data_IF_045081949910
#
_entry.id   IF_045081949910
#
_cell.length_a   1.000
_cell.length_b   1.000
_cell.length_c   1.000
_cell.angle_alpha   90.00
_cell.angle_beta   90.00
_cell.angle_gamma   90.00
#
_symmetry.space_group_name_H-M   'P 1'
#
loop_
_entity.id
_entity.type
_entity.pdbx_description
1 polymer ?
#
# COMPACT_ATOMS: atom_id res chain seq x y z
N UNK A 1 4.27 -20.79 -4.19
CA UNK A 1 5.03 -20.71 -6.03
C UNK A 1 5.43 -19.38 -6.47
N UNK A 2 4.59 -18.56 -6.26
CA UNK A 2 5.80 -17.14 -6.90
C UNK A 2 6.23 -16.54 -6.43
N UNK A 3 7.06 -17.00 -4.44
CA UNK A 3 7.69 -17.14 -3.78
C UNK A 3 9.05 -17.57 -3.91
N UNK A 4 8.84 -18.67 -4.46
CA UNK A 4 10.28 -19.50 -5.54
C UNK A 4 10.72 -19.09 -6.45
N UNK A 5 9.93 -18.01 -7.59
CA UNK A 5 10.04 -17.78 -8.72
C UNK A 5 10.59 -16.32 -8.67
N UNK A 6 10.37 -16.25 -7.44
CA UNK A 6 11.24 -14.78 -6.61
C UNK A 6 13.02 -14.77 -6.09
N UNK A 7 12.92 -15.89 -5.80
CA UNK A 7 14.65 -16.43 -4.94
C UNK A 7 14.85 -17.24 -6.39
N UNK A 8 14.69 -16.93 -7.51
CA UNK A 8 15.24 -17.83 -8.33
C UNK A 8 15.21 -16.85 -9.56
N UNK A 9 14.85 -15.37 -9.53
CA UNK A 9 14.77 -14.65 -10.40
C UNK A 9 16.24 -14.61 -10.92
N UNK A 10 16.90 -14.33 -12.95
CA UNK A 10 18.21 -14.32 -13.24
C UNK A 10 18.26 -12.78 -12.88
N UNK A 11 19.42 -12.20 -12.06
CA UNK A 11 20.02 -10.98 -11.57
C UNK A 11 20.48 -10.51 -12.96
N UNK A 12 20.15 -9.25 -12.92
CA UNK A 12 20.77 -8.24 -14.38
C UNK A 12 22.15 -8.02 -14.48
N UNK A 13 22.69 -8.64 -15.30
CA UNK A 13 24.46 -8.77 -15.90
C UNK A 13 24.88 -7.53 -14.97
N UNK A 14 26.18 -7.40 -14.64
CA UNK A 14 26.81 -6.59 -13.90
C UNK A 14 27.13 -5.43 -15.13
N UNK A 15 27.24 -5.65 -16.13
CA UNK A 15 27.09 -4.39 -17.51
C UNK A 15 26.00 -3.71 -17.04
N UNK A 16 25.34 -4.65 -17.53
CA UNK A 16 24.01 -3.40 -17.65
C UNK A 16 23.64 -2.75 -16.02
N UNK A 17 23.83 -3.54 -15.24
CA UNK A 17 23.74 -2.63 -13.52
C UNK A 17 25.16 -1.54 -13.61
N UNK A 18 25.85 -1.46 -13.79
CA UNK A 18 27.22 -0.84 -14.09
C UNK A 18 26.93 0.60 -15.16
N UNK A 19 25.92 0.07 -16.27
CA UNK A 19 25.37 1.36 -16.96
C UNK A 19 24.45 1.93 -16.24
N UNK A 20 23.60 1.33 -15.51
CA UNK A 20 22.41 2.00 -14.82
C UNK A 20 22.91 3.12 -13.48
N UNK A 21 24.48 2.42 -12.97
CA UNK A 21 25.18 3.00 -11.62
C UNK A 21 25.82 4.34 -12.48
N UNK A 22 26.13 4.46 -13.64
CA UNK A 22 26.71 5.23 -13.78
C UNK A 22 26.36 6.42 -14.67
N UNK A 23 25.23 5.98 -15.05
CA UNK A 23 23.72 6.84 -15.96
C UNK A 23 22.83 7.41 -14.87
N UNK A 24 23.13 7.09 -13.76
CA UNK A 24 22.41 7.45 -12.56
C UNK A 24 23.29 8.18 -11.80
N UNK A 25 24.70 7.79 -11.28
CA UNK A 25 25.26 8.51 -10.23
C UNK A 25 26.57 8.83 -11.07
N UNK A 26 26.58 9.02 -12.16
CA UNK A 26 27.90 9.50 -12.84
C UNK A 26 28.93 8.43 -12.98
N UNK A 27 30.14 8.43 -13.62
CA UNK A 27 31.32 7.86 -13.95
C UNK A 27 32.06 6.88 -13.05
N UNK A 28 32.41 8.44 -11.66
CA UNK A 28 32.72 7.73 -10.57
C UNK A 28 31.87 7.29 -9.02
N UNK A 29 30.76 6.91 -9.68
CA UNK A 29 29.98 6.33 -8.63
C UNK A 29 30.34 5.14 -7.33
N UNK A 30 31.61 4.56 -8.03
CA UNK A 30 32.42 3.57 -7.04
C UNK A 30 32.84 4.63 -5.47
N UNK A 31 32.94 5.74 -5.72
CA UNK A 31 33.76 6.88 -4.84
C UNK A 31 32.72 7.08 -3.77
N UNK A 32 31.64 7.02 -3.85
CA UNK A 32 30.28 6.72 -3.21
C UNK A 32 30.30 5.97 -2.32
N UNK A 33 31.13 4.42 -2.25
CA UNK A 33 30.85 3.52 -1.60
C UNK A 33 31.91 3.30 -1.28
N UNK A 34 31.95 2.47 0.11
CA UNK A 34 33.23 2.22 0.53
C UNK A 34 33.33 0.68 0.25
N UNK A 35 32.56 -0.32 0.41
CA UNK A 35 32.53 -1.28 -0.10
C UNK A 35 30.70 -1.67 -0.67
N UNK A 36 30.86 -2.27 -1.95
CA UNK A 36 29.49 -2.43 -2.49
C UNK A 36 29.78 -3.83 -3.22
N UNK A 37 28.90 -4.70 -2.67
CA UNK A 37 28.50 -5.66 -2.93
C UNK A 37 28.00 -6.09 -4.53
N UNK A 38 28.88 -7.01 -5.82
CA UNK A 38 28.27 -7.18 -6.64
C UNK A 38 27.26 -7.95 -7.03
N UNK A 39 27.00 -8.84 -6.01
CA UNK A 39 25.71 -9.88 -5.92
C UNK A 39 24.67 -9.32 -5.39
N UNK A 40 23.42 -9.21 -6.18
CA UNK A 40 22.15 -8.32 -5.02
C UNK A 40 21.78 -9.32 -4.53
N UNK A 41 21.13 -9.20 -3.06
CA UNK A 41 20.46 -9.91 -1.56
C UNK A 41 19.14 -9.95 -2.00
N UNK A 42 18.60 -9.23 -2.91
CA UNK A 42 17.07 -9.19 -3.14
C UNK A 42 16.38 -8.68 -5.15
N UNK A 43 15.81 -9.14 -5.13
CA UNK A 43 14.86 -9.01 -6.25
C UNK A 43 13.73 -7.55 -6.16
N UNK A 44 13.68 -6.81 -6.59
CA UNK A 44 13.04 -5.81 -6.70
C UNK A 44 11.63 -6.11 -8.23
N UNK A 45 10.22 -5.79 -7.70
CA UNK A 45 9.62 -5.60 -9.15
C UNK A 45 10.07 -5.72 -10.75
N UNK A 46 11.04 -4.15 -10.53
CA UNK A 46 11.27 -3.66 -11.56
C UNK A 46 12.70 -3.41 -11.79
N UNK A 47 13.64 -3.93 -10.69
CA UNK A 47 15.22 -3.68 -10.54
C UNK A 47 15.78 -4.81 -9.45
N UNK A 48 16.88 -4.94 -9.09
CA UNK A 48 17.18 -5.68 -8.02
C UNK A 48 18.64 -5.03 -6.67
N UNK A 49 18.16 -5.42 -5.62
CA UNK A 49 18.68 -4.71 -4.56
C UNK A 49 20.26 -5.14 -4.13
N UNK A 50 21.48 -3.98 -4.24
CA UNK A 50 22.93 -4.45 -3.22
C UNK A 50 22.47 -3.61 -1.94
N UNK A 51 23.54 -4.44 -1.01
CA UNK A 51 24.08 -4.10 -0.09
C UNK A 51 25.65 -3.42 -0.29
N UNK A 52 25.38 -1.93 0.64
CA UNK A 52 26.39 -1.86 0.41
C UNK A 52 26.69 -0.66 1.90
N UNK A 53 28.11 -0.02 1.89
CA UNK A 53 28.54 0.35 3.05
C UNK A 53 29.08 2.33 2.13
N UNK A 54 27.73 2.86 2.97
CA UNK A 54 28.39 4.26 2.26
C UNK A 54 29.86 5.20 2.67
N UNK A 55 30.62 5.62 1.57
CA UNK A 55 31.73 6.33 2.15
C UNK A 55 31.88 7.08 2.97
N UNK A 56 30.83 7.88 2.64
CA UNK A 56 30.80 9.59 3.40
C UNK A 56 30.45 9.12 5.33
N UNK A 57 29.78 7.91 5.54
CA UNK A 57 29.42 7.81 7.30
C UNK A 57 29.63 6.59 7.31
N UNK A 58 30.01 5.92 6.69
CA UNK A 58 30.12 3.85 6.85
C UNK A 58 29.13 2.84 7.25
N UNK A 59 27.69 3.72 6.89
CA UNK A 59 26.41 2.89 7.25
C UNK A 59 26.11 2.23 6.49
N UNK A 60 25.91 0.87 6.55
CA UNK A 60 25.05 -0.16 5.43
C UNK A 60 24.01 0.47 4.63
N UNK A 61 23.58 0.04 3.57
CA UNK A 61 22.76 0.85 3.19
C UNK A 61 22.61 -0.14 2.00
N UNK A 62 20.81 0.17 1.68
CA UNK A 62 20.54 -1.35 0.02
C UNK A 62 20.25 -0.06 -0.85
N UNK A 63 21.27 -0.69 -2.14
CA UNK A 63 21.36 0.08 -2.83
C UNK A 63 20.03 -0.80 -4.26
N UNK A 64 19.29 -0.11 -4.76
CA UNK A 64 18.07 -0.45 -5.03
C UNK A 64 18.27 -0.35 -6.60
N UNK A 65 18.79 -0.53 -7.71
CA UNK A 65 19.31 -0.11 -9.33
C UNK A 65 17.97 -1.08 -10.21
N UNK A 66 17.47 -0.12 -10.92
CA UNK A 66 16.39 -0.59 -12.08
C UNK A 66 16.90 -1.05 -13.32
N UNK A 67 16.24 -1.94 -13.63
CA UNK A 67 16.32 -2.74 -14.75
C UNK A 67 16.13 -1.57 -16.28
N UNK A 68 17.68 -2.05 -16.66
CA UNK A 68 17.00 -0.83 -18.07
C UNK A 68 15.61 -1.28 -18.89
N UNK A 69 15.52 0.03 -19.70
CA UNK A 69 14.30 0.13 -19.97
C UNK A 69 12.79 -0.43 -19.85
N UNK A 70 12.80 -0.62 -18.64
CA UNK A 70 11.58 -1.00 -17.86
C UNK A 70 10.65 0.17 -18.00
N UNK A 71 10.61 0.67 -17.81
CA UNK A 71 9.55 2.33 -17.94
C UNK A 71 9.23 2.55 -19.50
N UNK A 72 9.88 1.82 -20.20
CA UNK A 72 10.14 2.19 -21.99
C UNK A 72 9.05 0.69 -22.37
N UNK A 73 8.85 -0.23 -21.54
CA UNK A 73 8.36 -1.39 -22.22
C UNK A 73 6.98 -1.76 -21.23
N UNK A 74 6.72 -0.70 -20.23
CA UNK A 74 4.99 -0.51 -19.73
C UNK A 74 4.21 -0.15 -20.55
N UNK A 75 3.95 0.86 -21.77
CA UNK A 75 3.47 0.73 -22.48
C UNK A 75 3.13 -0.22 -23.71
N UNK A 76 3.85 -0.60 -24.19
CA UNK A 76 3.93 -1.77 -25.42
C UNK A 76 3.06 -3.32 -24.66
N UNK A 77 3.29 -3.42 -23.37
CA UNK A 77 3.12 -4.43 -22.88
C UNK A 77 1.50 -4.22 -22.27
N UNK A 78 1.04 -3.41 -21.28
CA UNK A 78 -0.12 -3.08 -21.40
C UNK A 78 -0.94 -2.51 -22.45
N UNK A 79 -0.40 -2.36 -23.49
CA UNK A 79 -1.31 -1.74 -24.80
C UNK A 79 -1.19 -3.93 -25.40
N UNK A 80 -0.68 -4.23 -25.20
CA UNK A 80 -0.54 -5.93 -25.44
C UNK A 80 -1.65 -6.42 -24.99
N UNK A 81 -1.56 -6.16 -23.41
CA UNK A 81 -2.52 -7.09 -22.54
C UNK A 81 -3.91 -6.74 -23.19
N UNK A 82 -3.81 -5.14 -22.98
CA UNK A 82 -5.53 -4.55 -23.69
C UNK A 82 -6.22 -4.91 -24.29
N UNK A 83 -4.86 -5.07 -25.89
CA UNK A 83 -5.50 -5.82 -27.15
C UNK A 83 -6.10 -7.03 -26.55
N UNK A 84 -5.28 -8.58 -25.94
CA UNK A 84 -5.36 -9.23 -26.12
C UNK A 84 -7.39 -9.51 -25.04
N UNK A 85 -6.92 -8.67 -24.34
CA UNK A 85 -8.45 -8.85 -23.08
C UNK A 85 -9.67 -8.25 -23.67
N UNK A 86 -9.56 -7.64 -24.68
CA UNK A 86 -10.33 -6.67 -25.93
C UNK A 86 -10.65 -7.93 -27.01
N UNK A 87 -9.92 -8.42 -27.34
CA UNK A 87 -10.05 -9.36 -28.39
C UNK A 87 -11.11 -11.06 -27.56
N UNK A 88 -10.41 -11.23 -26.70
CA UNK A 88 -11.80 -12.78 -25.84
C UNK A 88 -12.88 -12.28 -25.55
N UNK A 89 -13.26 -11.23 -25.11
CA UNK A 89 -14.53 -10.74 -25.36
C UNK A 89 -15.64 -11.08 -24.30
N UNK A 90 -14.09 -12.32 -23.52
CA UNK A 90 -14.53 -12.61 -21.75
C UNK A 90 -14.78 -11.68 -20.65
N UNK A 91 -14.81 -10.55 -20.52
CA UNK A 91 -14.54 -9.82 -19.60
C UNK A 91 -15.78 -8.99 -19.28
N UNK A 92 -16.59 -9.14 -17.79
CA UNK A 92 -17.39 -8.06 -17.90
C UNK A 92 -17.58 -6.73 -18.21
N UNK A 93 -18.62 -6.45 -18.81
CA UNK A 93 -18.78 -4.97 -18.94
C UNK A 93 -18.54 -4.03 -17.87
N UNK A 94 -18.97 -4.30 -16.55
CA UNK A 94 -18.63 -3.37 -15.04
C UNK A 94 -16.74 -3.25 -14.70
N UNK A 95 -16.07 -4.08 -15.77
CA UNK A 95 -14.44 -3.88 -15.27
C UNK A 95 -13.97 -2.80 -15.52
N UNK A 96 -14.66 -1.86 -16.45
CA UNK A 96 -14.27 -0.61 -17.55
C UNK A 96 -12.84 -0.59 -17.87
N UNK A 97 -12.33 -1.73 -18.86
CA UNK A 97 -10.84 -2.37 -18.80
C UNK A 97 -10.28 -0.98 -19.33
N UNK A 98 -10.45 0.34 -19.89
CA UNK A 98 -10.01 1.29 -20.21
C UNK A 98 -9.06 1.88 -18.82
N UNK A 99 -10.21 2.27 -18.22
CA UNK A 99 -9.60 2.84 -16.45
C UNK A 99 -8.97 2.40 -15.91
N UNK A 100 -8.89 0.58 -15.81
CA UNK A 100 -8.63 -0.15 -15.66
C UNK A 100 -6.92 -0.02 -16.01
N UNK A 101 -6.68 -0.22 -17.10
CA UNK A 101 -5.52 0.02 -18.19
C UNK A 101 -4.85 0.81 -17.60
N UNK A 102 -5.42 2.22 -18.01
CA UNK A 102 -4.85 3.80 -17.65
C UNK A 102 -4.02 3.81 -15.80
N UNK A 103 -5.23 3.10 -15.28
CA UNK A 103 -4.72 3.23 -13.50
C UNK A 103 -3.77 2.11 -13.60
N UNK A 104 -3.58 1.66 -13.83
CA UNK A 104 -2.45 0.22 -13.95
C UNK A 104 -1.02 1.05 -14.86
N UNK A 105 -1.15 1.61 -15.85
CA UNK A 105 0.13 2.59 -16.26
C UNK A 105 0.74 3.29 -15.47
N UNK A 106 -0.49 4.41 -14.99
CA UNK A 106 0.18 5.60 -14.14
C UNK A 106 0.76 4.64 -12.46
N UNK A 107 0.04 3.77 -11.86
CA UNK A 107 0.98 3.18 -11.36
C UNK A 107 2.42 2.24 -11.08
N UNK A 108 2.24 1.65 -12.54
CA UNK A 108 3.68 1.22 -13.01
C UNK A 108 4.49 2.72 -12.87
N UNK A 109 4.36 3.44 -13.75
CA UNK A 109 5.10 4.91 -13.86
C UNK A 109 5.70 5.46 -12.62
N UNK A 110 4.88 4.95 -11.65
CA UNK A 110 5.13 5.41 -10.15
C UNK A 110 6.53 4.85 -9.44
N UNK A 111 5.93 3.12 -9.76
CA UNK A 111 7.17 2.17 -9.46
C UNK A 111 8.51 2.66 -10.04
N UNK A 112 8.49 2.95 -11.25
CA UNK A 112 9.75 3.40 -12.39
C UNK A 112 10.33 4.60 -11.91
N UNK A 113 10.16 5.44 -10.77
CA UNK A 113 9.96 7.23 -10.24
C UNK A 113 10.73 7.17 -9.05
N UNK A 114 11.87 6.17 -9.00
CA UNK A 114 13.01 6.35 -7.86
C UNK A 114 12.59 7.75 -6.94
N UNK A 115 13.09 8.68 -8.03
CA UNK A 115 13.06 9.86 -6.96
C UNK A 115 11.80 10.25 -6.20
N UNK A 116 10.92 10.12 -7.18
CA UNK A 116 9.49 9.87 -6.37
C UNK A 116 8.55 9.28 -5.13
N UNK A 117 9.72 7.77 -5.18
CA UNK A 117 9.85 6.82 -4.02
C UNK A 117 10.91 7.68 -2.90
N UNK A 118 11.94 7.80 -3.40
CA UNK A 118 12.73 8.80 -2.19
C UNK A 118 12.58 9.59 -1.50
N UNK A 119 11.32 10.74 -2.53
CA UNK A 119 10.14 11.57 -1.33
C UNK A 119 9.42 10.92 -0.95
N UNK A 120 8.54 10.11 -1.24
CA UNK A 120 7.80 9.26 -0.62
C UNK A 120 8.14 9.17 0.88
N UNK A 121 9.92 8.18 0.78
CA UNK A 121 10.14 7.53 2.17
C UNK A 121 10.58 8.66 3.00
N UNK A 122 11.17 10.07 2.58
CA UNK A 122 11.28 11.76 3.36
C UNK A 122 9.64 11.60 4.12
N UNK A 123 8.72 11.78 3.63
CA UNK A 123 7.93 12.47 3.89
C UNK A 123 7.09 11.44 5.31
N UNK A 124 7.16 9.86 4.41
CA UNK A 124 6.79 9.12 6.03
C UNK A 124 7.57 9.13 7.11
N UNK A 125 9.10 9.44 6.91
CA UNK A 125 9.74 9.55 8.43
C UNK A 125 9.59 10.95 9.10
N UNK A 126 8.95 12.15 8.05
CA UNK A 126 8.29 12.87 9.44
C UNK A 126 7.18 12.64 9.54
N UNK A 127 6.25 12.15 9.23
CA UNK A 127 4.69 11.69 9.25
C UNK A 127 4.69 10.46 10.16
N UNK A 128 6.01 10.09 10.63
CA UNK A 128 6.24 8.98 11.58
C UNK A 128 7.13 9.63 12.72
N UNK A 129 7.73 10.74 12.78
CA UNK A 129 8.19 11.50 13.63
C UNK A 129 8.37 11.21 14.82
N UNK A 130 7.12 11.23 15.14
CA UNK A 130 6.87 11.21 16.49
C UNK A 130 6.27 9.99 17.07
N UNK A 131 6.41 8.42 16.36
CA UNK A 131 6.52 7.46 16.68
C UNK A 131 7.53 6.63 16.13
N UNK A 132 8.79 6.86 16.49
CA UNK A 132 10.05 6.73 16.57
C UNK A 132 10.13 4.91 17.04
N UNK A 133 9.74 4.76 18.19
CA UNK A 133 9.80 3.89 19.41
C UNK A 133 8.86 2.86 18.74
N UNK A 134 7.67 2.85 18.06
CA UNK A 134 7.14 2.11 17.42
C UNK A 134 6.86 1.83 15.85
N UNK A 135 7.49 2.81 14.80
CA UNK A 135 7.67 2.21 13.39
C UNK A 135 9.37 2.68 12.71
N UNK A 136 10.05 2.34 12.11
CA UNK A 136 11.08 2.77 11.42
C UNK A 136 10.98 2.72 9.83
N UNK A 137 11.70 4.26 9.28
CA UNK A 137 11.19 4.35 8.39
C UNK A 137 12.84 4.15 7.85
N UNK A 138 13.76 3.84 6.60
CA UNK A 138 14.75 4.24 6.63
C UNK A 138 15.36 5.62 6.00
N UNK A 139 16.45 6.07 6.26
CA UNK A 139 17.11 7.13 5.65
C UNK A 139 17.58 7.18 4.30
N UNK A 140 17.64 7.91 3.47
CA UNK A 140 17.63 8.16 2.19
C UNK A 140 18.46 8.92 2.07
N UNK A 141 19.70 8.24 1.23
CA UNK A 141 20.86 9.06 0.92
C UNK A 141 21.23 9.65 -0.47
N UNK A 142 20.27 11.08 -0.16
CA UNK A 142 20.11 11.56 -1.73
C UNK A 142 21.52 12.08 -2.70
N UNK A 143 22.89 11.99 -1.99
CA UNK A 143 23.98 11.46 -2.70
C UNK A 143 24.29 10.66 -3.22
N UNK A 144 23.68 9.24 -3.17
CA UNK A 144 24.04 8.35 -3.96
C UNK A 144 22.86 7.43 -4.53
N UNK A 145 21.73 8.74 -4.71
CA UNK A 145 20.51 8.22 -5.43
C UNK A 145 20.21 9.27 -7.04
N UNK A 146 19.58 8.82 -7.48
CA UNK A 146 19.09 8.96 -9.30
C UNK A 146 18.13 8.51 -9.70
N UNK A 147 18.30 8.61 -11.29
CA UNK A 147 16.83 8.49 -11.94
C UNK A 147 16.37 6.85 -11.99
N UNK A 148 17.54 6.10 -11.81
CA UNK A 148 17.45 4.31 -11.87
C UNK A 148 18.04 4.02 -10.78
N UNK A 149 18.51 4.62 -9.26
CA UNK A 149 19.11 4.23 -8.45
C UNK A 149 18.15 4.76 -7.04
N UNK A 150 18.30 3.74 -6.20
CA UNK A 150 17.82 4.26 -4.84
C UNK A 150 18.81 3.91 -3.74
N UNK A 151 19.02 4.80 -2.94
CA UNK A 151 19.93 4.50 -2.16
C UNK A 151 19.80 4.72 -0.55
N UNK A 152 19.27 3.64 0.47
CA UNK A 152 18.28 4.39 1.50
C UNK A 152 19.28 3.31 2.68
N UNK A 153 18.82 3.14 4.01
CA UNK A 153 19.55 2.60 4.55
C UNK A 153 19.28 1.13 4.93
N UNK A 154 19.74 0.51 5.27
CA UNK A 154 19.88 -1.31 5.48
C UNK A 154 19.06 -1.73 6.50
N UNK A 155 17.63 -1.79 6.46
CA UNK A 155 17.45 -2.31 7.73
C UNK A 155 17.30 -3.69 7.94
N UNK A 156 17.31 -4.24 8.97
CA UNK A 156 18.08 -5.27 9.54
C UNK A 156 16.78 -6.36 9.89
N UNK A 157 15.39 -5.53 10.11
CA UNK A 157 14.66 -6.59 10.61
C UNK A 157 14.16 -7.83 9.23
N UNK A 158 13.23 -8.62 10.22
CA UNK A 158 12.67 -9.72 9.19
C UNK A 158 11.25 -9.56 8.73
N UNK A 159 11.03 -10.11 7.80
CA UNK A 159 9.83 -9.67 7.23
C UNK A 159 8.82 -10.13 8.19
N UNK A 160 7.53 -9.81 8.32
CA UNK A 160 6.41 -10.47 9.57
C UNK A 160 6.20 -11.65 8.99
N UNK A 161 5.87 -12.10 7.84
CA UNK A 161 5.46 -13.56 7.43
C UNK A 161 6.69 -14.19 7.11
N UNK A 162 7.90 -14.23 7.46
CA UNK A 162 8.47 -14.92 7.41
C UNK A 162 9.07 -15.62 8.62
N UNK A 163 9.04 -14.60 10.10
CA UNK A 163 9.10 -15.42 11.64
C UNK A 163 7.99 -16.01 11.42
N UNK A 164 8.67 -17.33 12.27
CA UNK A 164 7.89 -18.97 12.29
C UNK A 164 7.51 -18.45 13.74
N UNK A 165 7.86 -17.79 15.11
CA UNK A 165 8.32 -18.29 16.43
C UNK A 165 8.00 -16.85 16.98
N UNK A 166 6.55 -16.08 16.23
CA UNK A 166 6.30 -14.99 16.87
C UNK A 166 5.42 -15.16 17.72
N UNK A 167 5.28 -14.99 18.94
CA UNK A 167 4.19 -14.65 20.60
C UNK A 167 2.89 -14.26 19.88
N UNK A 168 2.02 -14.75 20.75
CA UNK A 168 0.53 -14.06 20.41
C UNK A 168 0.41 -12.77 20.57
N UNK A 169 1.51 -12.27 21.55
CA UNK A 169 1.65 -10.90 22.03
C UNK A 169 2.35 -9.70 20.69
N UNK A 170 3.11 -10.37 20.29
CA UNK A 170 3.87 -9.91 18.94
C UNK A 170 2.91 -9.89 17.67
N UNK A 171 2.19 -11.14 17.71
CA UNK A 171 1.29 -11.13 16.52
C UNK A 171 0.13 -9.62 16.35
N UNK A 172 -0.31 -9.99 17.83
CA UNK A 172 -1.51 -8.75 18.18
C UNK A 172 -0.94 -7.73 18.38
N UNK A 173 0.18 -7.45 18.67
CA UNK A 173 0.85 -6.01 18.46
C UNK A 173 1.29 -5.64 17.22
N UNK A 174 1.84 -6.16 16.25
CA UNK A 174 2.24 -6.15 14.49
C UNK A 174 0.87 -5.43 13.93
N UNK A 175 -0.50 -6.53 14.40
CA UNK A 175 -1.77 -6.41 13.30
C UNK A 175 -2.41 -5.08 14.25
N UNK A 176 -1.90 -4.65 15.32
CA UNK A 176 -2.74 -3.61 15.66
C UNK A 176 -1.66 -2.45 15.19
N UNK A 177 -0.60 -2.29 15.11
CA UNK A 177 0.31 -1.19 14.33
C UNK A 177 0.07 -1.16 13.20
N UNK A 178 -0.11 -1.93 12.10
CA UNK A 178 -0.82 -2.03 11.11
C UNK A 178 -1.73 -1.38 10.45
N UNK A 179 -2.83 -1.76 11.12
CA UNK A 179 -4.12 -1.64 10.75
C UNK A 179 -4.48 -0.31 11.73
N UNK A 180 -3.46 0.23 12.39
CA UNK A 180 -3.41 1.48 12.96
C UNK A 180 -2.85 2.44 12.17
N UNK A 181 -1.62 2.26 11.10
CA UNK A 181 -1.28 2.85 10.37
C UNK A 181 -2.14 3.12 9.45
N UNK A 182 -2.82 2.36 8.49
CA UNK A 182 -3.86 2.26 7.24
C UNK A 182 -4.61 3.42 7.78
N UNK A 183 -5.21 3.35 9.08
CA UNK A 183 -5.95 4.47 9.46
C UNK A 183 -5.54 5.80 9.92
N UNK A 184 -4.55 6.13 9.69
CA UNK A 184 -3.60 7.27 10.12
C UNK A 184 -3.03 7.75 8.58
N UNK A 185 -2.61 6.97 7.65
CA UNK A 185 -2.62 6.99 6.26
C UNK A 185 -3.77 7.48 5.83
N UNK A 186 -4.96 7.38 5.73
CA UNK A 186 -6.29 7.71 5.43
C UNK A 186 -7.02 8.94 6.21
N UNK A 187 -7.02 8.94 7.24
CA UNK A 187 -7.57 10.06 7.75
C UNK A 187 -7.02 11.03 8.61
N UNK A 188 -5.91 11.15 8.27
CA UNK A 188 -4.77 11.94 9.25
C UNK A 188 -4.37 12.49 7.89
N UNK A 189 -3.34 11.74 7.43
CA UNK A 189 -2.42 12.11 6.55
C UNK A 189 -3.12 12.83 4.93
N UNK A 190 -3.76 11.35 4.71
CA UNK A 190 -4.02 11.24 3.45
C UNK A 190 -3.43 11.33 2.38
N UNK A 191 -2.23 10.69 2.78
CA UNK A 191 -1.21 9.90 2.51
C UNK A 191 -1.08 8.75 2.22
N UNK A 192 -1.12 7.84 1.69
CA UNK A 192 -0.77 6.64 1.85
C UNK A 192 0.16 5.35 0.94
N UNK A 193 0.94 4.80 1.84
CA UNK A 193 1.65 3.64 0.93
C UNK A 193 0.31 2.21 0.59
N UNK A 194 0.30 2.14 -0.96
CA UNK A 194 -0.97 1.48 -1.58
C UNK A 194 -0.80 -0.13 -1.90
N UNK A 195 0.99 -0.16 -1.71
CA UNK A 195 1.32 -1.59 -1.86
C UNK A 195 1.04 -2.83 -0.82
N UNK A 196 0.32 -3.69 -1.09
CA UNK A 196 -0.05 -4.58 0.28
C UNK A 196 0.83 -5.81 0.09
N UNK A 197 1.63 -5.54 -0.92
CA UNK A 197 2.97 -6.61 -0.20
C UNK A 197 3.07 -6.61 1.06
N UNK A 198 3.12 -7.79 1.87
CA UNK A 198 3.43 -7.92 3.61
C UNK A 198 5.39 -7.94 3.41
N UNK A 199 6.32 -8.28 2.46
CA UNK A 199 7.57 -8.11 2.77
C UNK A 199 8.06 -7.00 3.19
N UNK A 200 7.15 -5.64 3.15
CA UNK A 200 7.22 -4.57 2.63
C UNK A 200 7.03 -4.08 4.37
N UNK A 201 6.93 -4.98 5.60
CA UNK A 201 6.45 -4.54 6.98
C UNK A 201 7.92 -5.93 7.50
N UNK A 202 9.00 -5.16 8.07
CA UNK A 202 9.69 -6.21 8.92
C UNK A 202 9.50 -5.82 10.12
N UNK A 203 9.89 -6.83 11.21
CA UNK A 203 9.76 -7.10 12.61
C UNK A 203 11.44 -6.83 12.73
N UNK A 204 11.77 -5.96 13.93
CA UNK A 204 13.34 -5.75 14.26
C UNK A 204 12.95 -6.45 15.85
N UNK A 205 13.56 -7.60 15.69
CA UNK A 205 13.27 -8.38 17.36
C UNK A 205 14.10 -7.33 18.46
N UNK A 206 15.19 -6.66 17.79
CA UNK A 206 16.18 -5.82 19.02
C UNK A 206 15.69 -4.94 19.32
N UNK A 207 15.14 -3.89 18.60
CA UNK A 207 14.51 -2.87 18.70
C UNK A 207 12.75 -2.69 18.58
N UNK A 208 12.36 -3.49 18.70
CA UNK A 208 10.90 -4.12 18.70
C UNK A 208 9.99 -3.21 17.67
N UNK A 209 10.50 -2.73 16.97
CA UNK A 209 9.51 -1.65 16.08
C UNK A 209 9.50 -2.20 14.54
N UNK A 210 8.63 -1.98 13.74
CA UNK A 210 8.03 -1.80 12.29
C UNK A 210 8.42 -1.51 11.74
N UNK A 211 9.54 -1.94 10.59
CA UNK A 211 10.26 -1.63 9.80
C UNK A 211 10.11 -1.48 8.38
N UNK A 212 9.19 -0.51 7.60
CA UNK A 212 8.52 0.21 6.44
C UNK A 212 9.69 -0.06 5.54
N UNK A 213 9.60 -0.55 4.50
CA UNK A 213 10.29 -1.01 3.23
C UNK A 213 8.98 -0.12 2.39
N UNK A 214 10.14 0.09 1.05
CA UNK A 214 9.76 0.02 -0.33
C UNK A 214 7.90 1.74 0.16
N UNK A 215 7.97 2.70 -0.45
CA UNK A 215 7.39 3.56 -1.31
C UNK A 215 7.33 4.39 -1.97
N UNK A 216 7.29 3.37 -3.26
CA UNK A 216 7.25 3.40 -4.54
C UNK A 216 5.35 3.67 -4.93
N UNK A 217 4.64 2.92 -4.23
CA UNK A 217 2.91 3.35 -4.53
C UNK A 217 2.39 3.82 -3.47
N UNK A 218 3.09 4.94 -3.16
CA UNK A 218 2.60 5.97 -2.14
C UNK A 218 1.80 6.74 -3.15
N UNK A 219 0.58 7.17 -2.69
CA UNK A 219 -0.70 8.40 -2.99
C UNK A 219 -1.04 9.44 -2.17
N UNK A 220 -0.82 10.22 -2.06
CA UNK A 220 -2.04 11.36 -1.99
C UNK A 220 -3.19 11.11 -2.39
N UNK A 221 -4.54 11.12 -1.53
CA UNK A 221 -5.82 11.06 -1.60
C UNK A 221 -6.55 12.45 -1.44
N UNK A 222 -6.83 13.08 -2.37
CA UNK A 222 -7.58 14.67 -2.59
C UNK A 222 -8.98 14.80 -1.43
N UNK A 223 -8.76 15.40 -0.92
CA UNK A 223 -10.20 15.92 0.06
C UNK A 223 -11.69 15.49 -0.39
N UNK A 224 -11.99 16.25 -1.38
CA UNK A 224 -13.32 15.99 -2.13
C UNK A 224 -13.31 14.14 -2.35
N UNK A 225 -12.46 13.08 -2.31
CA UNK A 225 -12.26 11.82 -2.12
C UNK A 225 -12.69 11.50 -0.54
N UNK A 226 -11.91 11.88 -0.06
CA UNK A 226 -11.45 11.37 1.35
C UNK A 226 -12.69 11.71 2.39
N UNK A 227 -12.98 13.02 2.48
CA UNK A 227 -14.12 13.07 3.53
C UNK A 227 -16.07 12.74 3.47
N UNK A 228 -16.20 12.20 2.19
CA UNK A 228 -17.06 11.54 1.85
C UNK A 228 -16.76 9.90 2.33
N UNK A 229 -15.69 9.60 1.48
CA UNK A 229 -15.07 8.13 2.22
C UNK A 229 -15.26 7.94 3.30
N UNK A 230 -14.57 8.47 4.49
CA UNK A 230 -13.88 8.50 5.84
C UNK A 230 -16.07 8.60 6.37
N UNK A 231 -16.85 9.27 5.97
CA UNK A 231 -17.90 9.48 6.34
C UNK A 231 -18.45 8.14 6.32
N UNK A 232 -18.42 7.62 4.76
CA UNK A 232 -19.08 6.63 4.52
C UNK A 232 -18.65 4.80 5.44
N UNK A 233 -17.68 5.07 5.97
CA UNK A 233 -16.54 4.07 7.15
C UNK A 233 -17.29 4.28 8.41
N UNK A 234 -17.99 5.90 8.71
CA UNK A 234 -18.55 6.14 9.72
C UNK A 234 -19.64 5.26 9.72
N UNK A 235 -20.62 6.15 8.81
CA UNK A 235 -21.91 5.48 8.53
C UNK A 235 -22.06 4.04 8.61
N UNK A 236 -21.42 3.35 8.10
CA UNK A 236 -20.74 1.84 8.15
C UNK A 236 -20.95 0.57 9.60
N UNK A 237 -19.87 1.62 10.33
CA UNK A 237 -19.75 1.24 11.36
C UNK A 237 -20.85 1.62 12.53
N UNK A 238 -21.61 2.35 12.40
CA UNK A 238 -23.09 2.79 12.94
C UNK A 238 -24.44 2.00 12.32
N UNK A 239 -23.82 1.11 11.18
CA UNK A 239 -24.85 0.30 10.70
C UNK A 239 -26.10 0.69 10.15
N UNK A 240 -25.65 2.18 9.68
CA UNK A 240 -26.93 3.62 8.71
C UNK A 240 -26.27 2.76 7.36
N UNK A 241 -27.44 2.07 6.81
CA UNK A 241 -27.05 1.38 5.33
C UNK A 241 -27.63 2.51 4.38
N UNK A 242 -28.49 3.37 4.85
CA UNK A 242 -29.06 4.51 4.10
C UNK A 242 -27.85 5.57 3.81
N UNK A 243 -27.22 5.92 4.78
CA UNK A 243 -26.04 6.96 4.53
C UNK A 243 -25.70 6.17 3.92
N UNK A 244 -24.93 4.84 3.91
CA UNK A 244 -23.88 4.14 3.23
C UNK A 244 -24.17 3.99 1.36
N UNK A 245 -25.50 4.39 1.22
CA UNK A 245 -26.31 4.15 -0.06
C UNK A 245 -26.09 5.56 -0.59
N UNK A 246 -26.48 6.43 0.19
CA UNK A 246 -26.10 8.35 -0.06
C UNK A 246 -24.49 8.75 -0.22
N UNK A 247 -24.03 8.19 0.61
CA UNK A 247 -22.70 8.41 0.11
C UNK A 247 -21.74 7.92 -1.29
N UNK A 248 -22.57 6.61 -0.99
CA UNK A 248 -21.83 5.80 -2.03
C UNK A 248 -22.12 6.40 -3.60
N UNK A 249 -23.56 6.83 -3.84
CA UNK A 249 -23.57 7.97 -4.72
C UNK A 249 -23.14 9.57 -4.36
N UNK A 250 -22.70 9.50 -3.84
CA UNK A 250 -21.54 10.96 -3.97
C UNK A 250 -20.51 10.83 -4.21
N UNK A 251 -19.51 9.64 -3.75
CA UNK A 251 -18.54 9.00 -4.17
C UNK A 251 -18.09 8.72 -5.71
N UNK A 252 -19.77 8.29 -6.42
CA UNK A 252 -19.63 7.55 -7.66
C UNK A 252 -20.00 6.47 -8.08
N UNK A 253 -19.45 5.63 -6.28
CA UNK A 253 -19.51 4.37 -6.63
C UNK A 253 -20.99 3.92 -7.30
N UNK A 254 -22.30 4.52 -7.05
CA UNK A 254 -23.57 3.95 -7.48
C UNK A 254 -23.52 5.27 -8.40
N UNK A 255 -24.97 5.68 -9.46
CA UNK A 255 -25.00 6.15 -10.31
C UNK A 255 -26.84 6.67 -9.54
N UNK A 256 -27.17 5.91 -8.64
CA UNK A 256 -28.57 6.01 -8.17
C UNK A 256 -29.58 4.89 -9.01
N UNK A 257 -29.40 4.47 -10.06
CA UNK A 257 -29.96 3.58 -11.06
C UNK A 257 -29.99 2.21 -11.24
N UNK A 258 -29.20 1.77 -10.35
CA UNK A 258 -28.37 0.05 -9.84
C UNK A 258 -29.45 -0.40 -9.59
N UNK A 259 -30.23 -1.90 -10.18
CA UNK A 259 -30.50 -2.54 -9.86
C UNK A 259 -30.79 -3.02 -8.18
N UNK A 260 -32.05 -3.36 -7.75
CA UNK A 260 -31.89 -3.67 -5.97
C UNK A 260 -30.75 -4.22 -5.71
N UNK A 261 -30.55 -5.73 -6.47
CA UNK A 261 -29.29 -6.22 -6.51
C UNK A 261 -28.20 -5.98 -6.19
N UNK A 262 -27.88 -5.27 -7.35
CA UNK A 262 -26.57 -4.76 -7.33
C UNK A 262 -26.04 -3.30 -6.04
N UNK A 263 -27.22 -2.57 -5.75
CA UNK A 263 -27.54 -2.03 -4.66
C UNK A 263 -27.39 -3.05 -2.91
N UNK A 264 -27.65 -3.56 -3.30
CA UNK A 264 -27.58 -4.44 -2.16
C UNK A 264 -26.39 -4.96 -2.10
N UNK A 265 -25.80 -5.28 -2.73
CA UNK A 265 -24.33 -6.27 -2.48
C UNK A 265 -23.03 -5.38 -2.70
N UNK A 266 -23.55 -3.76 -3.29
CA UNK A 266 -22.56 -2.80 -2.78
C UNK A 266 -22.59 -2.51 -0.88
N UNK A 267 -23.63 -2.26 -0.85
CA UNK A 267 -24.21 -1.82 0.59
C UNK A 267 -23.25 -2.86 1.54
N UNK A 268 -24.03 -4.05 1.39
CA UNK A 268 -23.49 -5.60 1.90
C UNK A 268 -22.06 -5.21 2.01
N UNK A 269 -21.33 -5.00 1.01
CA UNK A 269 -19.91 -5.23 0.83
C UNK A 269 -19.04 -4.26 1.85
N UNK A 270 -19.31 -2.97 1.95
CA UNK A 270 -19.32 -1.93 2.56
C UNK A 270 -19.47 -2.17 3.92
N UNK A 271 -20.89 -2.58 4.68
CA UNK A 271 -20.94 -2.99 6.06
C UNK A 271 -20.44 -4.16 6.42
N UNK A 272 -19.65 -5.18 5.37
CA UNK A 272 -18.98 -5.85 5.84
C UNK A 272 -17.36 -6.04 5.98
N UNK A 273 -17.18 -4.93 5.62
CA UNK A 273 -15.27 -4.31 5.75
C UNK A 273 -15.49 -3.71 6.95
N UNK A 274 -17.14 -3.16 7.26
CA UNK A 274 -16.72 -2.35 8.94
C UNK A 274 -16.87 -2.96 9.67
N UNK A 275 -17.36 -4.49 9.53
CA UNK A 275 -17.37 -5.66 10.77
C UNK A 275 -16.50 -5.41 12.01
N UNK A 276 -15.28 -5.19 11.81
CA UNK A 276 -14.69 -4.98 13.05
C UNK A 276 -14.62 -3.83 13.82
N UNK A 277 -15.19 -2.73 13.13
CA UNK A 277 -15.13 -1.27 13.80
C UNK A 277 -16.84 -1.04 14.18
N UNK A 278 -17.83 -2.05 14.08
CA UNK A 278 -19.07 -1.81 14.87
C UNK A 278 -19.23 -1.92 16.01
N UNK A 279 -19.87 -0.95 16.28
CA UNK A 279 -20.15 -1.05 18.14
C UNK A 279 -20.61 -2.10 18.44
N UNK A 280 -21.04 -3.34 18.02
CA UNK A 280 -21.62 -4.68 18.25
C UNK A 280 -20.21 -5.44 18.59
N UNK A 281 -19.62 -5.46 17.27
CA UNK A 281 -17.89 -6.42 17.49
C UNK A 281 -17.84 -6.26 19.12
N UNK A 282 -17.34 -7.86 18.83
CA UNK A 282 -16.41 -8.07 20.18
C UNK A 282 -14.94 -6.82 20.62
N UNK A 283 -15.13 -6.98 21.98
CA UNK A 283 -13.78 -6.10 22.42
C UNK A 283 -12.31 -5.97 21.79
N UNK A 284 -12.60 -7.22 21.48
CA UNK A 284 -11.13 -7.77 20.80
C UNK A 284 -11.57 -8.65 19.46
N UNK A 285 -11.08 -8.01 18.28
CA UNK A 285 -11.94 -8.60 16.93
C UNK A 285 -10.65 -9.68 16.66
N UNK A 286 -10.98 -11.22 16.38
CA UNK A 286 -10.30 -12.25 16.26
C UNK A 286 -9.82 -12.11 14.81
N UNK A 287 -8.81 -11.98 14.29
CA UNK A 287 -8.61 -11.83 12.56
C UNK A 287 -8.63 -13.31 11.98
N UNK A 288 -8.19 -13.98 12.80
CA UNK A 288 -8.08 -15.75 12.53
C UNK A 288 -9.25 -16.62 11.62
N UNK A 289 -10.49 -15.95 12.43
CA UNK A 289 -11.50 -16.62 12.24
C UNK A 289 -12.22 -15.45 11.23
N UNK A 290 -11.74 -14.18 10.46
CA UNK A 290 -12.55 -13.53 9.66
C UNK A 290 -12.81 -13.91 8.67
N UNK A 291 -14.17 -14.21 8.25
CA UNK A 291 -14.79 -14.02 6.67
C UNK A 291 -14.70 -12.91 5.88
N UNK A 292 -14.59 -11.50 5.98
CA UNK A 292 -14.60 -10.16 5.34
C UNK A 292 -14.29 -10.57 3.97
N UNK A 293 -13.15 -10.39 3.67
CA UNK A 293 -12.51 -11.19 2.33
C UNK A 293 -13.24 -11.99 1.30
N UNK A 294 -13.89 -13.24 2.01
CA UNK A 294 -14.66 -13.87 1.15
C UNK A 294 -15.96 -13.59 1.14
N UNK A 295 -16.78 -13.12 1.86
CA UNK A 295 -17.68 -12.37 1.72
C UNK A 295 -18.09 -11.24 0.74
N UNK A 296 -16.87 -10.14 1.05
CA UNK A 296 -16.55 -9.05 -0.14
C UNK A 296 -16.70 -9.80 -1.58
N UNK A 297 -15.88 -11.53 -1.75
CA UNK A 297 -15.42 -11.82 -2.61
C UNK A 297 -16.49 -12.13 -3.57
N UNK A 298 -17.75 -12.58 -2.66
CA UNK A 298 -18.74 -12.96 -3.58
C UNK A 298 -19.42 -12.39 -4.04
N UNK A 299 -19.63 -10.50 -3.37
CA UNK A 299 -20.74 -9.80 -4.38
C UNK A 299 -19.71 -9.49 -5.42
N UNK A 300 -18.08 -9.69 -5.80
CA UNK A 300 -17.61 -8.73 -7.04
C UNK A 300 -17.93 -9.47 -8.03
N UNK A 301 -18.56 -10.75 -8.16
CA UNK A 301 -19.55 -11.17 -9.54
C UNK A 301 -20.24 -10.32 -10.34
N UNK A 302 -21.33 -10.10 -9.18
CA UNK A 302 -22.63 -9.42 -9.49
C UNK A 302 -22.61 -7.71 -9.54
N UNK A 303 -21.74 -7.34 -8.76
CA UNK A 303 -21.31 -5.91 -8.85
C UNK A 303 -20.82 -5.49 -10.23
N UNK A 304 -19.30 -6.66 -10.83
CA UNK A 304 -18.63 -6.85 -12.51
C UNK A 304 -19.59 -6.37 -13.11
N UNK A 305 -20.68 -7.81 -13.03
CA UNK A 305 -22.10 -7.43 -14.27
C UNK A 305 -23.06 -6.06 -14.18
N UNK A 306 -23.53 -5.93 -12.94
CA UNK A 306 -24.47 -4.72 -13.08
C UNK A 306 -24.00 -3.20 -12.91
N UNK A 307 -22.53 -3.27 -12.42
CA UNK A 307 -21.94 -1.80 -12.39
C UNK A 307 -22.58 -1.25 -13.71
N UNK A 308 -22.67 0.30 -13.20
CA UNK A 308 -23.15 1.38 -14.19
C UNK A 308 -21.93 2.69 -14.35
N UNK A 309 -21.14 2.38 -13.03
CA UNK A 309 -20.47 3.54 -13.27
C UNK A 309 -18.87 2.91 -12.47
N UNK A 310 -17.87 3.20 -12.92
CA UNK A 310 -16.18 2.79 -12.53
C UNK A 310 -16.39 3.87 -11.21
N UNK A 311 -15.61 2.96 -10.47
CA UNK A 311 -15.66 3.30 -9.14
C UNK A 311 -14.42 4.12 -9.38
N UNK A 312 -14.26 5.09 -8.09
CA UNK A 312 -13.25 6.57 -7.93
C UNK A 312 -11.66 5.55 -8.22
N UNK A 313 -10.70 6.36 -8.99
CA UNK A 313 -9.80 5.84 -8.84
C UNK A 313 -9.19 4.92 -7.86
N UNK A 314 -9.19 6.29 -6.74
CA UNK A 314 -8.41 6.08 -5.55
C UNK A 314 -8.94 4.65 -4.71
N UNK A 315 -10.08 4.25 -5.04
CA UNK A 315 -10.90 3.04 -4.83
C UNK A 315 -10.17 1.96 -4.80
N UNK A 316 -9.03 2.14 -5.59
CA UNK A 316 -8.46 0.79 -6.42
C UNK A 316 -7.59 0.52 -4.92
N UNK A 317 -6.87 1.31 -5.05
CA UNK A 317 -5.48 1.25 -4.30
C UNK A 317 -5.68 1.59 -2.99
N UNK A 318 -6.69 1.73 -2.21
CA UNK A 318 -7.34 2.24 -1.03
C UNK A 318 -8.24 0.85 -0.63
N UNK A 319 -8.64 0.46 -1.22
CA UNK A 319 -9.22 -0.90 -0.98
C UNK A 319 -8.32 -2.56 -0.70
N UNK A 320 -7.14 -2.03 -1.77
CA UNK A 320 -6.13 -3.12 -2.18
C UNK A 320 -5.44 -2.67 -0.78
N UNK A 321 -5.14 -2.01 -0.13
CA UNK A 321 -4.09 -1.44 1.28
C UNK A 321 -5.40 -2.00 2.53
N UNK A 322 -6.27 -1.64 2.47
CA UNK A 322 -6.98 -1.98 3.67
C UNK A 322 -7.42 -3.83 3.37
N UNK A 323 -7.67 -4.27 2.51
CA UNK A 323 -7.80 -5.60 2.32
C UNK A 323 -6.75 -6.63 2.53
N UNK A 324 -5.72 -6.14 1.91
CA UNK A 324 -4.22 -6.36 2.55
C UNK A 324 -4.00 -6.07 3.93
N UNK A 325 -4.56 -5.58 4.46
CA UNK A 325 -4.05 -4.94 6.03
C UNK A 325 -5.26 -6.18 6.67
N UNK A 326 -6.46 -6.22 6.09
CA UNK A 326 -7.10 -7.43 7.19
C UNK A 326 -6.26 -8.88 6.87
N UNK A 327 -6.11 -9.23 5.31
CA UNK A 327 -5.61 -10.49 5.35
C UNK A 327 -3.85 -11.24 5.66
N UNK A 328 -3.22 -9.97 6.41
CA UNK A 328 -2.19 -10.12 6.91
C UNK A 328 -2.24 -10.08 8.45
N UNK A 329 -3.49 -9.65 8.86
CA UNK A 329 -3.62 -9.76 10.41
C UNK A 329 -4.41 -10.96 10.83
N UNK A 330 -5.03 -11.29 10.00
CA UNK A 330 -5.79 -12.90 9.51
C UNK A 330 -4.54 -14.16 9.63
N UNK A 331 -3.31 -14.11 8.82
CA UNK A 331 -2.47 -14.75 8.72
C UNK A 331 -1.49 -14.99 9.66
N UNK A 332 -1.43 -13.66 10.34
CA UNK A 332 -0.50 -13.10 11.55
C UNK A 332 -1.49 -13.94 13.03
N UNK A 333 -2.51 -14.29 12.62
CA UNK A 333 -4.00 -14.74 14.09
C UNK A 333 -3.89 -13.23 14.81
N UNK A 334 -4.00 -12.56 14.59
CA UNK A 334 -3.49 -11.25 15.53
C UNK A 334 -5.13 -10.80 15.69
N UNK A 335 -5.25 -10.68 17.44
CA UNK A 335 -6.56 -10.02 17.86
C UNK A 335 -6.26 -8.71 18.22
N UNK A 336 -6.89 -7.81 17.94
CA UNK A 336 -6.77 -6.29 17.79
C UNK A 336 -8.46 -5.66 18.79
N UNK A 337 -8.30 -4.72 19.24
CA UNK A 337 -9.13 -3.77 19.99
C UNK A 337 -9.38 -2.94 18.60
N UNK A 338 -9.94 -3.43 17.66
CA UNK A 338 -10.36 -2.41 16.54
C UNK A 338 -11.55 -1.71 16.38
N UNK A 339 -12.54 -1.66 17.12
CA UNK A 339 -13.28 -0.99 17.59
C UNK A 339 -12.77 0.49 17.88
N UNK A 340 -12.06 -0.04 19.14
CA UNK A 340 -11.73 1.41 20.00
C UNK A 340 -10.69 2.06 18.96
N UNK A 341 -10.08 1.15 18.46
CA UNK A 341 -8.94 1.86 17.40
C UNK A 341 -9.61 2.80 16.50
N UNK A 342 -10.75 2.27 15.95
CA UNK A 342 -11.26 2.92 14.60
C UNK A 342 -12.11 4.52 15.80
N UNK A 343 -12.55 4.42 16.59
CA UNK A 343 -13.07 5.35 17.62
C UNK A 343 -12.20 6.69 18.02
N UNK A 344 -11.21 5.91 18.16
CA UNK A 344 -10.19 7.02 18.25
C UNK A 344 -9.54 7.97 16.73
N UNK A 345 -9.27 6.99 15.92
CA UNK A 345 -9.19 7.69 14.46
C UNK A 345 -10.35 8.52 14.53
N UNK A 346 -11.32 8.35 14.64
CA UNK A 346 -13.01 9.25 14.29
C UNK A 346 -12.66 10.41 14.93
N UNK A 347 -12.10 10.22 16.45
CA UNK A 347 -12.01 11.42 17.13
C UNK A 347 -11.43 12.85 17.02
N UNK A 348 -9.99 11.61 16.18
CA UNK A 348 -8.93 12.49 15.63
C UNK A 348 -9.47 13.49 14.53
N UNK A 349 -10.22 13.03 13.57
CA UNK A 349 -10.72 13.13 12.41
C UNK A 349 -11.56 14.62 12.59
N UNK A 350 -12.18 13.87 13.32
CA UNK A 350 -13.71 15.21 14.05
C UNK A 350 -13.25 16.90 14.35
N UNK A 351 -11.79 16.46 15.29
CA UNK A 351 -10.97 17.56 15.96
C UNK A 351 -10.29 18.33 15.04
N UNK A 352 -10.15 17.86 13.83
CA UNK A 352 -9.51 18.39 12.32
C UNK A 352 -10.94 19.25 12.12
N UNK A 353 -11.69 18.78 11.68
CA UNK A 353 -12.77 19.44 11.07
C UNK A 353 -13.42 20.61 11.74
N UNK A 354 -13.44 20.70 12.98
CA UNK A 354 -13.82 21.94 14.28
C UNK A 354 -12.42 22.62 14.04
N UNK A 355 -11.47 22.60 13.51
CA UNK A 355 -10.30 23.66 13.91
C UNK A 355 -10.05 24.64 12.44
N UNK A 356 -10.54 23.09 11.39
CA UNK A 356 -10.71 24.14 10.16
C UNK A 356 -11.92 25.33 9.54
N UNK A 357 -12.94 24.74 10.33
CA UNK A 357 -14.09 25.42 10.48
C UNK A 357 -14.08 26.98 11.30
N UNK A 358 -12.76 27.04 12.60
CA UNK A 358 -12.46 28.31 12.66
C UNK A 358 -11.45 29.48 12.21
N UNK A 359 -12.33 30.41 12.14
CA UNK A 359 -11.64 31.06 11.34
C UNK A 359 -10.67 32.08 12.16
N UNK A 360 -9.18 31.56 11.75
CA UNK A 360 -8.04 32.29 12.24
C UNK A 360 -8.67 34.11 13.05
N UNK A 361 -8.84 33.67 13.94
CA UNK A 361 -9.18 35.28 15.03
C UNK A 361 -7.55 36.16 14.83
#
# INVERSE_FOLDING_TARGET
MLQRVQDSADYMPPSQRNQVLVQSLGENWRDLFFHFEERPFAAASIGQVHKATLASNGKAVAVKVQYPGVRNSIDSDLNNLSLLLTASRLLPKGLFLDKTIANAREELGWECDYEREANACLRFHELLGDEGDVFSVPEVYTEACGPGVLTAEFMTGTAVTKIKDLTQHDRDWVGTQILRLCLRELMEWRFMQTDPNWTNFLYNRETQKLELLDFGASREYPDKFVEPYVSLLIAASRGDRDSCRDLSIQLGYLTGHESKAMLQAHVDSIMTLAEPFVGTAPEVYDFENQTITDRVRANIGLMLNERLAPPPEETYSLHRKLSGAFLLCARLKSKVHAREMFANAVRVWDGRAQKIDKPSS
#
